data_IF_243937823342
#
_entry.id   IF_243937823342
#
_cell.length_a   1.000
_cell.length_b   1.000
_cell.length_c   1.000
_cell.angle_alpha   90.00
_cell.angle_beta   90.00
_cell.angle_gamma   90.00
#
_symmetry.space_group_name_H-M   'P 1'
#
loop_
_entity.id
_entity.type
_entity.pdbx_description
1 polymer ?
#
# COMPACT_ATOMS: atom_id res chain seq x y z
N UNK A 1 -14.68 -19.79 13.98
CA UNK A 1 -14.86 -19.21 12.54
C UNK A 1 -14.65 -17.92 12.71
N UNK A 2 -13.98 -17.19 11.72
CA UNK A 2 -13.67 -15.91 11.26
C UNK A 2 -14.35 -15.34 10.29
N UNK A 3 -14.82 -14.17 10.82
CA UNK A 3 -15.95 -13.24 9.98
C UNK A 3 -15.22 -12.61 10.15
N UNK A 4 -16.24 -11.99 8.57
CA UNK A 4 -15.30 -10.44 7.81
C UNK A 4 -14.91 -9.47 8.72
N UNK A 5 -16.13 -9.03 9.51
CA UNK A 5 -16.03 -7.77 10.53
C UNK A 5 -14.40 -8.25 11.09
N UNK A 6 -13.84 -9.17 11.49
CA UNK A 6 -12.20 -9.29 12.38
C UNK A 6 -11.59 -8.72 11.58
N UNK A 7 -11.68 -8.27 10.13
CA UNK A 7 -10.37 -7.73 9.65
C UNK A 7 -10.14 -6.55 9.88
N UNK A 8 -11.09 -5.62 10.31
CA UNK A 8 -11.68 -4.05 10.71
C UNK A 8 -10.96 -4.47 11.87
N UNK A 9 -11.56 -5.06 12.41
CA UNK A 9 -11.26 -5.43 14.39
C UNK A 9 -9.99 -5.73 14.62
N UNK A 10 -9.31 -6.99 14.42
CA UNK A 10 -8.39 -7.56 14.84
C UNK A 10 -7.09 -7.11 13.99
N UNK A 11 -7.30 -7.94 12.84
CA UNK A 11 -6.25 -8.17 11.37
C UNK A 11 -5.73 -6.86 11.26
N UNK A 12 -6.10 -5.99 11.00
CA UNK A 12 -5.67 -4.54 10.19
C UNK A 12 -4.98 -3.91 11.53
N UNK A 13 -5.33 -3.68 12.47
CA UNK A 13 -4.77 -2.98 13.62
C UNK A 13 -3.86 -4.07 14.20
N UNK A 14 -3.79 -5.24 14.16
CA UNK A 14 -2.67 -6.22 14.72
C UNK A 14 -1.39 -5.97 13.71
N UNK A 15 -1.65 -6.13 12.48
CA UNK A 15 -0.67 -6.61 11.30
C UNK A 15 -0.10 -4.52 11.04
N UNK A 16 -0.84 -3.68 11.24
CA UNK A 16 -0.18 -2.05 11.29
C UNK A 16 0.53 -2.00 13.20
N UNK A 17 0.34 -2.22 13.72
CA UNK A 17 1.01 -2.17 15.15
C UNK A 17 2.61 -3.21 14.98
N UNK A 18 2.54 -4.47 14.34
CA UNK A 18 3.79 -5.65 14.56
C UNK A 18 3.53 -6.19 13.18
N UNK A 19 4.17 -5.36 12.31
CA UNK A 19 4.53 -6.03 10.82
C UNK A 19 5.27 -7.36 10.85
N UNK A 20 5.35 -7.99 10.18
CA UNK A 20 5.98 -9.74 9.92
C UNK A 20 7.35 -9.30 8.93
N UNK A 21 8.78 -8.54 9.50
CA UNK A 21 10.20 -8.39 8.91
C UNK A 21 10.30 -9.10 8.20
N UNK A 22 10.26 -10.51 8.86
CA UNK A 22 10.90 -11.69 8.04
C UNK A 22 10.43 -11.99 6.45
N UNK A 23 9.03 -11.63 6.11
CA UNK A 23 8.46 -11.79 5.17
C UNK A 23 7.64 -10.49 4.24
N UNK A 24 8.68 -9.99 3.93
CA UNK A 24 8.16 -8.13 3.90
C UNK A 24 7.98 -8.24 2.34
N UNK A 25 6.26 -7.46 1.90
CA UNK A 25 6.37 -7.18 0.98
C UNK A 25 7.38 -5.95 0.46
N UNK A 26 7.31 -5.25 1.33
CA UNK A 26 7.71 -3.98 0.72
C UNK A 26 9.00 -3.99 1.78
N UNK A 27 9.96 -4.78 0.87
CA UNK A 27 11.62 -4.86 1.50
C UNK A 27 12.07 -3.32 1.98
N UNK A 28 11.69 -2.40 1.50
CA UNK A 28 12.65 -0.49 1.92
C UNK A 28 12.22 -0.78 3.57
N UNK A 29 10.72 -0.78 3.26
CA UNK A 29 9.83 -0.51 4.43
C UNK A 29 10.58 -1.34 5.60
N UNK A 30 10.45 -2.88 5.84
CA UNK A 30 10.96 -3.85 6.81
C UNK A 30 12.43 -3.26 6.77
N UNK A 31 13.56 -3.16 5.92
CA UNK A 31 15.10 -2.75 6.67
C UNK A 31 14.51 -1.44 7.04
N UNK A 32 14.21 -0.32 6.55
CA UNK A 32 14.15 0.73 7.76
C UNK A 32 13.36 0.36 8.89
N UNK A 33 12.30 -0.45 9.06
CA UNK A 33 12.00 -0.51 10.16
C UNK A 33 13.09 -1.51 11.46
N UNK A 34 13.67 -2.40 10.70
CA UNK A 34 14.88 -3.53 11.26
C UNK A 34 15.89 -2.61 11.95
N UNK A 35 16.33 -1.39 11.08
CA UNK A 35 18.06 -0.66 10.94
C UNK A 35 17.82 0.46 11.55
N UNK A 36 16.22 1.21 11.82
CA UNK A 36 16.04 2.81 11.76
C UNK A 36 14.68 3.00 12.20
N UNK A 37 14.72 1.97 13.20
CA UNK A 37 12.81 2.18 14.02
C UNK A 37 12.31 4.00 14.14
N UNK A 38 12.84 4.50 14.12
CA UNK A 38 12.60 6.28 14.24
C UNK A 38 12.37 6.53 13.46
N UNK A 39 13.27 6.90 12.18
CA UNK A 39 12.83 7.08 10.93
C UNK A 39 11.70 6.07 10.02
N UNK A 40 11.40 5.05 10.59
CA UNK A 40 10.26 4.38 10.19
C UNK A 40 9.22 5.37 10.25
N UNK A 41 8.89 5.34 11.55
CA UNK A 41 7.98 5.97 12.58
C UNK A 41 7.35 7.33 11.51
N UNK A 42 8.90 8.51 11.76
CA UNK A 42 8.97 9.27 11.32
C UNK A 42 7.75 9.63 9.48
N UNK A 43 8.72 8.19 8.72
CA UNK A 43 8.04 8.21 7.51
C UNK A 43 6.45 8.01 7.26
N UNK A 44 6.32 6.78 8.04
CA UNK A 44 4.82 6.05 8.18
C UNK A 44 3.98 7.51 8.05
N UNK A 45 4.30 8.66 9.56
CA UNK A 45 3.38 9.67 9.84
C UNK A 45 3.20 10.88 8.48
N UNK A 46 4.63 10.77 7.87
CA UNK A 46 4.15 11.57 6.98
C UNK A 46 3.70 11.32 5.59
N UNK A 47 3.69 9.64 5.31
CA UNK A 47 2.74 9.24 4.61
C UNK A 47 1.24 8.86 4.85
N UNK A 48 0.46 8.98 5.92
CA UNK A 48 -0.45 8.86 6.69
C UNK A 48 -1.20 10.47 6.49
N UNK A 49 0.01 11.31 6.52
CA UNK A 49 -0.42 13.05 6.49
C UNK A 49 -0.64 13.45 4.70
N UNK A 50 0.23 12.79 4.19
CA UNK A 50 -0.04 12.90 2.94
C UNK A 50 -1.14 12.32 1.65
N UNK A 51 -1.32 11.48 2.25
CA UNK A 51 -2.13 10.19 1.67
C UNK A 51 -3.18 9.37 2.45
N UNK A 52 -3.56 9.54 3.63
CA UNK A 52 -4.21 8.73 4.51
C UNK A 52 -4.98 9.61 5.36
N UNK A 53 -5.58 11.01 4.87
CA UNK A 53 -5.95 12.32 5.01
C UNK A 53 -7.69 11.78 4.55
N UNK A 54 -8.89 12.29 5.40
CA UNK A 54 -10.45 11.99 4.80
C UNK A 54 -10.09 13.03 3.91
N UNK A 55 -9.38 14.45 3.65
CA UNK A 55 -9.38 14.62 2.57
C UNK A 55 -9.20 13.96 0.67
N UNK A 56 -7.70 13.07 1.45
CA UNK A 56 -7.29 12.08 0.05
C UNK A 56 -8.49 11.42 0.17
N UNK A 57 -8.88 10.30 1.05
CA UNK A 57 -9.94 9.54 0.69
C UNK A 57 -11.10 10.15 -0.18
N UNK A 58 -11.46 11.13 0.57
CA UNK A 58 -13.04 11.88 -0.19
C UNK A 58 -12.68 12.42 -1.80
N UNK A 59 -11.41 12.58 -1.90
CA UNK A 59 -10.80 13.22 -3.25
C UNK A 59 -10.28 11.66 -4.51
N UNK A 60 -10.40 10.72 -3.33
CA UNK A 60 -9.86 9.36 -4.44
C UNK A 60 -11.22 8.93 -4.76
N UNK A 61 -12.79 8.59 -3.81
CA UNK A 61 -13.73 8.53 -4.41
C UNK A 61 -14.52 9.17 -5.10
N UNK A 62 -14.11 10.53 -5.61
CA UNK A 62 -14.95 11.63 -6.83
C UNK A 62 -13.57 10.87 -7.62
N UNK A 63 -12.83 10.43 -8.55
CA UNK A 63 -12.32 10.56 -9.11
C UNK A 63 -12.32 9.21 -10.51
N UNK A 64 -13.43 8.17 -9.67
CA UNK A 64 -13.71 7.17 -10.54
C UNK A 64 -14.78 7.03 -11.36
N UNK A 65 -15.51 8.28 -11.29
CA UNK A 65 -16.10 8.34 -12.44
C UNK A 65 -15.82 9.07 -14.35
N UNK A 66 -14.50 9.17 -14.23
CA UNK A 66 -14.04 10.08 -15.33
C UNK A 66 -12.96 9.68 -16.07
N UNK A 67 -11.89 8.50 -15.39
CA UNK A 67 -10.77 7.85 -16.60
C UNK A 67 -10.62 6.87 -16.53
N UNK A 68 -12.00 6.09 -17.24
CA UNK A 68 -12.16 4.59 -17.50
C UNK A 68 -11.73 4.17 -19.42
N UNK A 69 -11.00 5.46 -19.82
CA UNK A 69 -10.74 4.98 -20.97
C UNK A 69 -9.73 6.20 -21.44
N UNK A 70 -8.12 5.27 -21.72
CA UNK A 70 -6.94 5.10 -22.56
C UNK A 70 -6.20 4.44 -22.33
N UNK A 71 -5.42 3.67 -23.21
CA UNK A 71 -4.39 2.53 -23.68
C UNK A 71 -3.65 1.85 -22.25
N UNK A 72 -4.31 0.41 -22.38
CA UNK A 72 -3.57 -0.69 -22.28
C UNK A 72 -3.39 -1.28 -23.56
N UNK A 73 -2.04 -0.69 -24.21
CA UNK A 73 -1.86 -1.16 -25.69
C UNK A 73 0.20 -1.09 -25.46
N UNK A 74 0.77 -1.63 -25.16
CA UNK A 74 1.55 -3.14 -25.96
C UNK A 74 2.78 -3.01 -24.91
N UNK A 75 2.29 -5.05 -25.12
CA UNK A 75 3.29 -5.97 -24.37
C UNK A 75 3.00 -7.00 -25.57
N UNK A 76 3.19 -6.95 -26.81
CA UNK A 76 3.23 -8.16 -27.61
C UNK A 76 4.13 -7.91 -28.89
N UNK A 77 5.53 -7.28 -28.52
CA UNK A 77 6.41 -7.55 -29.36
C UNK A 77 7.72 -7.32 -29.03
N UNK A 78 8.09 -8.32 -28.29
CA UNK A 78 9.48 -9.47 -28.11
C UNK A 78 9.17 -10.25 -29.44
N UNK A 79 9.77 -10.15 -30.28
CA UNK A 79 10.46 -10.95 -31.51
C UNK A 79 10.87 -12.24 -31.14
N UNK A 80 10.41 -13.17 -32.09
CA UNK A 80 11.44 -14.34 -32.21
C UNK A 80 12.33 -13.74 -33.14
N UNK A 81 13.57 -14.65 -32.40
CA UNK A 81 15.09 -14.58 -32.86
C UNK A 81 16.22 -14.93 -32.27
N UNK A 82 16.77 -16.20 -32.81
CA UNK A 82 17.71 -16.95 -32.38
C UNK A 82 17.71 -17.49 -31.06
#
# INVERSE_FOLDING_TARGET
MFDMINIFESFLPQLLRYPNPNDPLNGEAAALLMRHPKEYDAKVKEYVQRYATKEAADAANTNDDDDQDEEMSDIGSISDGE
#
